data_IF_039523215629
#
_entry.id   IF_039523215629
#
_cell.length_a   1.000
_cell.length_b   1.000
_cell.length_c   1.000
_cell.angle_alpha   90.00
_cell.angle_beta   90.00
_cell.angle_gamma   90.00
#
_symmetry.space_group_name_H-M   'P 1'
#
loop_
_entity.id
_entity.type
_entity.pdbx_description
1 polymer ?
#
# COMPACT_ATOMS: atom_id res chain seq x y z
N UNK A 1 -31.00 -12.04 -16.52
CA UNK A 1 -30.00 -11.70 -17.02
C UNK A 1 -28.90 -10.74 -17.34
N UNK A 2 -28.90 -9.67 -17.37
CA UNK A 2 -27.64 -9.16 -16.81
C UNK A 2 -27.04 -9.16 -15.39
N UNK A 3 -26.56 -9.59 -14.49
CA UNK A 3 -26.68 -10.45 -13.23
C UNK A 3 -25.62 -11.62 -13.63
N UNK A 4 -25.84 -12.27 -14.06
CA UNK A 4 -25.16 -13.34 -15.32
C UNK A 4 -24.35 -13.17 -15.83
N UNK A 5 -24.52 -12.22 -16.72
CA UNK A 5 -23.56 -11.56 -17.73
C UNK A 5 -22.13 -10.98 -17.14
N UNK A 6 -22.87 -10.10 -16.08
CA UNK A 6 -21.71 -9.37 -15.52
C UNK A 6 -21.10 -9.97 -14.46
N UNK A 7 -21.74 -11.62 -14.00
CA UNK A 7 -20.76 -12.28 -12.93
C UNK A 7 -19.91 -13.34 -13.90
N UNK A 8 -20.00 -13.47 -15.00
CA UNK A 8 -19.10 -14.48 -15.78
C UNK A 8 -18.29 -13.26 -15.92
N UNK A 9 -18.20 -11.82 -17.11
CA UNK A 9 -17.28 -11.05 -16.95
C UNK A 9 -16.53 -10.64 -15.98
N UNK A 10 -17.06 -10.63 -15.02
CA UNK A 10 -16.19 -10.46 -13.55
C UNK A 10 -15.14 -12.11 -13.71
N UNK A 11 -15.55 -12.84 -13.36
CA UNK A 11 -14.90 -14.38 -13.57
C UNK A 11 -14.20 -14.44 -14.45
N UNK A 12 -14.58 -14.01 -15.86
CA UNK A 12 -13.40 -13.90 -16.66
C UNK A 12 -11.85 -13.25 -16.53
N UNK A 13 -12.31 -11.74 -16.22
CA UNK A 13 -11.33 -10.90 -16.61
C UNK A 13 -10.51 -11.09 -15.02
N UNK A 14 -11.26 -11.72 -14.03
CA UNK A 14 -10.60 -12.32 -12.65
C UNK A 14 -9.39 -13.60 -12.75
N UNK A 15 -10.12 -14.63 -13.63
CA UNK A 15 -9.01 -15.51 -13.92
C UNK A 15 -8.03 -15.33 -15.06
N UNK A 16 -8.38 -14.04 -15.96
CA UNK A 16 -7.25 -13.84 -16.74
C UNK A 16 -5.98 -13.71 -16.54
N UNK A 17 -6.48 -12.26 -15.34
CA UNK A 17 -5.54 -11.38 -14.23
C UNK A 17 -4.81 -12.34 -13.25
N UNK A 18 -5.19 -13.59 -13.01
CA UNK A 18 -4.90 -14.22 -11.94
C UNK A 18 -3.46 -15.39 -12.72
N UNK A 19 -4.21 -15.55 -13.93
CA UNK A 19 -3.22 -16.27 -15.41
C UNK A 19 -1.74 -15.26 -15.36
N UNK A 20 -1.80 -13.78 -15.62
CA UNK A 20 -1.33 -13.01 -15.65
C UNK A 20 -0.36 -12.14 -14.12
N UNK A 21 -0.39 -12.62 -13.64
CA UNK A 21 0.08 -12.48 -12.53
C UNK A 21 0.57 -13.33 -11.66
N UNK A 22 0.50 -15.05 -12.08
CA UNK A 22 1.10 -16.44 -11.25
C UNK A 22 2.34 -15.92 -10.99
N UNK A 23 3.14 -15.45 -11.82
CA UNK A 23 4.70 -15.53 -11.35
C UNK A 23 5.11 -14.45 -10.74
N UNK A 24 4.55 -13.43 -11.13
CA UNK A 24 4.54 -11.99 -10.30
C UNK A 24 5.04 -12.54 -8.47
N UNK A 25 5.94 -11.94 -7.98
CA UNK A 25 6.03 -12.76 -6.15
C UNK A 25 5.28 -11.62 -5.52
N UNK A 26 5.04 -10.31 -6.23
CA UNK A 26 3.94 -9.89 -5.20
C UNK A 26 2.74 -10.30 -4.73
N UNK A 27 2.04 -11.02 -5.64
CA UNK A 27 0.74 -11.80 -5.55
C UNK A 27 0.87 -12.75 -4.07
N UNK A 28 1.91 -13.19 -3.55
CA UNK A 28 2.13 -13.60 -2.37
C UNK A 28 1.77 -12.62 -1.01
N UNK A 29 2.52 -11.52 -1.23
CA UNK A 29 2.08 -10.54 -0.46
C UNK A 29 0.66 -9.76 -0.22
N UNK A 30 -0.23 -10.20 -1.37
CA UNK A 30 -1.81 -9.79 -1.48
C UNK A 30 -2.44 -10.50 -0.70
N UNK A 31 -1.90 -11.89 -0.10
CA UNK A 31 -3.69 -12.82 -0.16
C UNK A 31 -3.73 -12.80 1.74
N UNK A 32 -2.76 -12.06 2.04
CA UNK A 32 -2.66 -11.58 3.90
C UNK A 32 -3.07 -10.27 3.35
N UNK A 33 -3.41 -9.20 3.05
CA UNK A 33 -4.37 -8.10 2.67
C UNK A 33 -5.39 -8.06 3.31
N UNK A 34 -6.28 -7.75 4.32
CA UNK A 34 -7.63 -7.95 4.85
C UNK A 34 -8.00 -6.97 4.30
N UNK A 35 -9.47 -7.41 4.70
CA UNK A 35 -10.40 -6.40 3.72
C UNK A 35 -10.96 -5.35 4.42
N UNK A 36 -9.59 -4.05 4.57
CA UNK A 36 -9.83 -3.27 4.85
C UNK A 36 -10.33 -1.87 3.91
N UNK A 37 -11.05 -0.78 4.38
CA UNK A 37 -11.17 0.47 3.82
C UNK A 37 -10.18 0.81 2.92
N UNK A 38 -10.45 0.95 1.62
CA UNK A 38 -9.69 1.27 0.19
C UNK A 38 -8.36 1.81 0.80
N UNK A 39 -8.68 3.35 1.25
CA UNK A 39 -7.40 3.96 1.69
C UNK A 39 -5.80 2.46 2.28
N UNK A 40 -6.50 2.20 2.95
CA UNK A 40 -5.75 1.55 4.27
C UNK A 40 -4.97 0.14 3.80
N UNK A 41 -5.89 -0.33 2.83
CA UNK A 41 -5.39 -1.69 1.79
C UNK A 41 -4.23 -1.18 0.92
N UNK A 42 -4.91 0.04 0.21
CA UNK A 42 -3.56 0.85 -0.75
C UNK A 42 -2.44 1.36 -0.05
N UNK A 43 -2.49 1.51 1.40
CA UNK A 43 -1.32 1.55 1.94
C UNK A 43 -0.34 0.63 2.41
N UNK A 44 -1.07 -0.43 2.92
CA UNK A 44 -0.76 -1.86 3.49
C UNK A 44 0.02 -2.47 2.10
N UNK A 45 -0.78 -2.35 0.84
CA UNK A 45 -0.35 -2.91 -0.44
C UNK A 45 0.89 -2.43 -1.15
N UNK A 46 1.45 -1.06 -0.92
CA UNK A 46 2.12 -0.37 -1.51
C UNK A 46 3.82 -0.06 -0.54
N UNK A 47 3.29 -0.54 0.95
CA UNK A 47 4.34 -0.77 1.56
C UNK A 47 4.88 -2.16 1.62
N UNK A 48 4.10 -3.40 1.51
CA UNK A 48 4.58 -4.50 1.88
C UNK A 48 5.01 -4.69 0.09
N UNK A 49 5.15 -4.30 -0.92
CA UNK A 49 5.48 -4.15 -2.65
C UNK A 49 6.61 -3.18 -2.56
N UNK A 50 7.08 -3.17 -1.24
CA UNK A 50 8.24 -1.88 -1.28
C UNK A 50 7.92 -0.62 -2.83
N UNK A 51 6.51 0.00 -2.94
CA UNK A 51 6.19 0.48 -3.83
C UNK A 51 5.76 2.08 -3.06
N UNK A 52 5.31 2.16 -1.91
CA UNK A 52 5.84 3.30 -1.19
C UNK A 52 7.30 3.97 -0.79
N UNK A 53 7.58 5.05 -1.94
CA UNK A 53 9.01 5.49 -1.54
C UNK A 53 8.69 6.31 -0.27
N UNK A 54 9.57 5.84 0.46
CA UNK A 54 9.50 6.52 1.66
C UNK A 54 10.12 7.75 1.77
N UNK A 55 10.82 8.54 2.66
CA UNK A 55 11.61 9.03 2.52
C UNK A 55 13.19 8.99 2.89
N UNK A 56 13.65 8.45 3.77
CA UNK A 56 14.77 7.65 3.59
C UNK A 56 14.81 7.13 2.52
N UNK A 57 14.42 6.53 1.58
CA UNK A 57 14.47 5.50 0.53
C UNK A 57 14.62 6.40 -0.40
N UNK A 58 13.93 7.77 -0.43
CA UNK A 58 13.98 8.33 -1.57
C UNK A 58 15.60 9.01 -1.47
N UNK A 59 15.83 9.16 -0.74
CA UNK A 59 17.65 10.18 0.08
C UNK A 59 18.42 9.03 -0.51
N UNK A 60 18.45 7.57 0.00
CA UNK A 60 19.05 6.81 -0.66
C UNK A 60 19.04 7.00 -2.27
N UNK A 61 18.31 6.95 -2.68
CA UNK A 61 18.55 7.29 -4.68
C UNK A 61 18.83 8.60 -5.10
N UNK A 62 19.08 9.40 -4.41
CA UNK A 62 19.67 11.25 -4.34
C UNK A 62 18.02 11.78 -5.23
N UNK A 63 16.81 11.27 -5.11
CA UNK A 63 15.93 12.05 -5.47
C UNK A 63 15.10 13.20 -4.20
N UNK A 64 15.45 12.53 -3.15
CA UNK A 64 14.76 13.32 -1.55
C UNK A 64 16.50 14.24 -1.18
N UNK A 65 16.47 14.96 -0.83
CA UNK A 65 17.23 16.02 -0.15
C UNK A 65 17.15 15.29 1.61
N UNK A 66 16.14 15.08 2.43
CA UNK A 66 16.76 14.32 3.11
C UNK A 66 15.87 13.14 4.05
N UNK A 67 16.13 12.46 4.74
CA UNK A 67 15.27 10.71 5.16
C UNK A 67 14.16 11.00 5.66
N UNK A 68 14.03 12.27 6.35
CA UNK A 68 13.15 12.86 7.49
C UNK A 68 11.39 12.43 7.35
N UNK A 69 10.79 12.00 8.23
CA UNK A 69 9.35 12.36 7.87
C UNK A 69 9.15 13.56 7.61
N UNK A 70 7.80 14.00 6.22
CA UNK A 70 7.58 15.49 6.26
C UNK A 70 6.56 15.36 7.10
N UNK A 71 5.86 14.40 7.68
CA UNK A 71 4.46 14.24 8.08
C UNK A 71 4.73 14.95 9.64
N UNK A 72 5.40 14.64 10.27
CA UNK A 72 5.82 15.08 11.68
C UNK A 72 7.03 15.85 12.10
N UNK A 73 6.69 16.77 12.75
CA UNK A 73 8.39 17.88 13.24
C UNK A 73 9.09 17.15 14.24
N UNK A 74 8.91 15.85 14.13
CA UNK A 74 10.09 14.90 14.76
C UNK A 74 11.49 14.93 14.48
N UNK A 75 11.76 15.09 12.86
CA UNK A 75 12.83 15.11 12.03
C UNK A 75 13.57 13.47 12.35
N UNK A 76 12.57 12.46 12.32
CA UNK A 76 12.51 11.26 12.09
C UNK A 76 13.03 10.82 11.23
N UNK A 77 13.68 9.76 10.77
CA UNK A 77 13.88 9.13 9.13
C UNK A 77 12.60 8.59 8.60
N UNK A 78 12.10 8.45 7.92
CA UNK A 78 10.81 7.61 6.93
C UNK A 78 10.66 6.57 6.75
N UNK A 79 10.97 5.38 7.97
CA UNK A 79 10.52 4.26 7.60
C UNK A 79 9.47 3.69 7.80
N UNK A 80 8.85 2.32 7.21
CA UNK A 80 8.22 1.63 8.00
C UNK A 80 7.49 2.12 9.13
N UNK A 81 8.60 1.63 10.33
CA UNK A 81 8.45 1.39 11.61
C UNK A 81 7.81 2.83 12.06
N UNK A 82 8.61 4.04 11.49
CA UNK A 82 8.42 5.34 12.04
C UNK A 82 6.62 5.81 11.65
N UNK A 83 6.25 5.16 10.23
CA UNK A 83 4.62 5.23 9.88
C UNK A 83 3.60 5.25 11.15
N UNK A 84 3.82 3.67 11.54
CA UNK A 84 3.30 3.14 12.58
C UNK A 84 3.14 4.15 13.85
N UNK A 85 4.04 4.96 14.03
CA UNK A 85 4.29 5.51 15.44
C UNK A 85 4.24 6.76 15.34
N UNK A 86 3.66 7.24 13.84
CA UNK A 86 4.01 8.81 13.69
C UNK A 86 2.55 9.46 14.40
N UNK A 87 3.14 11.08 14.83
CA UNK A 87 1.74 11.33 15.55
C UNK A 87 0.50 12.29 14.68
N UNK A 88 1.22 12.32 13.58
CA UNK A 88 0.35 13.32 12.85
C UNK A 88 -0.70 11.93 11.74
N UNK A 89 -0.09 10.71 12.05
CA UNK A 89 -1.01 9.75 11.29
C UNK A 89 -1.74 9.36 12.70
N UNK A 90 -1.20 9.04 13.54
CA UNK A 90 -2.34 8.41 14.68
C UNK A 90 -3.69 9.80 14.80
N UNK A 91 -3.43 10.73 14.67
CA UNK A 91 -4.52 11.96 15.13
C UNK A 91 -5.81 12.00 13.73
N UNK A 92 -5.10 10.95 12.89
CA UNK A 92 -6.13 10.97 12.16
C UNK A 92 -7.34 9.55 12.00
N UNK A 93 -7.00 8.88 12.82
CA UNK A 93 -7.68 7.34 13.37
C UNK A 93 -8.81 7.29 14.44
N UNK A 94 -8.67 8.59 15.29
CA UNK A 94 -9.67 8.92 16.18
C UNK A 94 -10.49 9.38 15.79
N UNK A 95 -11.17 9.92 14.70
CA UNK A 95 -12.38 11.14 14.53
C UNK A 95 -13.33 10.08 14.33
N UNK A 96 -14.16 9.94 15.87
CA UNK A 96 -15.45 9.68 15.64
C UNK A 96 -15.77 10.67 16.91
#
# INVERSE_FOLDING_TARGET
MKTLIRRQFKTSRCNKLKARTKEKQWTVALSDIADWPRIEAVAEFRLRTGHDCLAKHLHSLGVHIQPTCPLCDLQKEMEMSHLIRCPTLKTTTETQ
#
